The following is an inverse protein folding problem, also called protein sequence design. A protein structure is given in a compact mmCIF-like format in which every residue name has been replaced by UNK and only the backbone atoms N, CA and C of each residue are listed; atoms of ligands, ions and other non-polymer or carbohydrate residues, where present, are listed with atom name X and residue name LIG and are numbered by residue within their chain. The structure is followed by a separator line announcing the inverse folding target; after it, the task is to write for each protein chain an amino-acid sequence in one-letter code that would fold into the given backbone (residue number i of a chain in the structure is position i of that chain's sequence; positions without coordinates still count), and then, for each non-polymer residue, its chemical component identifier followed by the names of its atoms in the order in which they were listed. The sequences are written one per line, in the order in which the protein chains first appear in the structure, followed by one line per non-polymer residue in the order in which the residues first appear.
data_IF_165521549083
#
_entry.id   IF_165521549083
#
_cell.length_a   1.000
_cell.length_b   1.000
_cell.length_c   1.000
_cell.angle_alpha   90.00
_cell.angle_beta   90.00
_cell.angle_gamma   90.00
#
_symmetry.space_group_name_H-M   'P 1'
#
loop_
_entity.id
_entity.type
_entity.pdbx_description
1 polymer ?
#
# COMPACT_ATOMS: atom_id res chain seq x y z
N UNK A 1 -8.46 9.30 4.41
CA UNK A 1 -7.40 7.80 3.95
C UNK A 1 -8.38 7.37 3.00
N UNK A 2 -7.82 7.53 1.59
CA UNK A 2 -8.25 6.99 0.56
C UNK A 2 -7.11 5.46 -0.23
N UNK A 3 -8.18 4.40 -0.69
CA UNK A 3 -7.81 3.34 -0.84
C UNK A 3 -8.21 2.84 -2.12
N UNK A 4 -7.36 2.69 -2.91
CA UNK A 4 -7.25 2.38 -4.68
C UNK A 4 -7.32 1.01 -4.79
N UNK A 5 -8.17 0.59 -5.23
CA UNK A 5 -9.19 -1.01 -5.50
C UNK A 5 -9.44 -1.36 -4.08
N UNK A 6 -10.06 -1.29 -4.01
CA UNK A 6 -10.68 -1.55 -2.39
C UNK A 6 -11.05 -3.02 -2.07
N UNK A 7 -11.57 -3.43 -3.09
CA UNK A 7 -11.99 -5.04 -3.37
C UNK A 7 -13.39 -5.35 -2.09
N UNK A 8 -12.78 -5.74 -1.16
CA UNK A 8 -13.97 -6.28 -0.13
C UNK A 8 -13.90 -5.02 0.96
N UNK A 9 -13.19 -4.23 0.97
CA UNK A 9 -13.24 -3.16 1.73
C UNK A 9 -12.51 -3.32 2.92
N UNK A 10 -11.58 -4.02 2.88
CA UNK A 10 -10.85 -4.26 4.53
C UNK A 10 -10.07 -3.41 5.05
N UNK A 11 -9.49 -2.75 4.00
CA UNK A 11 -8.43 -1.76 4.48
C UNK A 11 -9.36 -0.41 4.89
N UNK A 12 -10.05 -0.01 3.91
CA UNK A 12 -11.29 1.19 4.18
C UNK A 12 -11.60 1.03 5.78
N UNK A 13 -12.77 -0.24 6.21
CA UNK A 13 -13.26 -0.80 6.96
C UNK A 13 -11.88 -0.95 8.45
N UNK A 14 -10.86 -1.54 8.19
CA UNK A 14 -9.77 -1.21 9.47
C UNK A 14 -9.11 0.07 9.86
N UNK A 15 -9.15 1.29 8.28
CA UNK A 15 -8.49 2.52 8.66
C UNK A 15 -9.40 3.41 9.45
N UNK A 16 -10.76 2.80 9.07
CA UNK A 16 -11.92 3.63 10.00
C UNK A 16 -11.84 3.14 11.62
N UNK A 17 -11.91 2.14 11.98
CA UNK A 17 -11.69 1.54 12.88
C UNK A 17 -10.12 2.14 13.91
N UNK A 18 -9.36 2.27 13.21
CA UNK A 18 -7.99 2.95 13.73
C UNK A 18 -8.35 4.56 13.78
N UNK A 19 -9.26 5.16 13.79
CA UNK A 19 -9.91 6.18 13.89
C UNK A 19 -9.10 7.22 12.57
N UNK A 20 -8.82 6.57 11.64
CA UNK A 20 -8.49 7.95 10.00
C UNK A 20 -9.85 8.31 9.78
N UNK A 21 -10.17 9.46 9.09
CA UNK A 21 -10.97 10.28 8.60
C UNK A 21 -11.17 11.07 7.93
N UNK A 22 -11.81 11.28 6.39
CA UNK A 22 -12.58 10.18 6.19
C UNK A 22 -11.71 8.87 5.78
N UNK A 23 -12.55 7.74 5.48
CA UNK A 23 -11.78 6.66 4.99
C UNK A 23 -12.83 5.91 3.94
N UNK A 24 -12.24 6.00 2.56
CA UNK A 24 -13.02 6.07 1.48
C UNK A 24 -12.05 5.06 0.64
N UNK A 25 -13.18 4.52 0.21
CA UNK A 25 -12.73 3.22 -0.79
C UNK A 25 -13.07 3.26 -2.61
N UNK A 26 -12.31 2.78 -3.77
CA UNK A 26 -12.68 3.33 -4.92
C UNK A 26 -12.42 1.74 -5.28
N UNK A 27 -13.38 1.21 -5.28
CA UNK A 27 -13.35 -0.32 -6.43
C UNK A 27 -14.42 -0.11 -8.04
N UNK A 28 -13.74 -1.14 -8.85
CA UNK A 28 -14.72 -0.92 -10.10
C UNK A 28 -15.74 -1.77 -10.17
N UNK A 29 -15.39 -2.88 -10.02
CA UNK A 29 -16.46 -4.10 -10.03
C UNK A 29 -17.31 -3.75 -9.09
N UNK A 30 -18.78 -3.97 -9.69
CA UNK A 30 -19.95 -3.39 -8.86
C UNK A 30 -20.21 -4.55 -8.04
N UNK A 31 -19.93 -6.37 -7.84
CA UNK A 31 -19.92 -6.59 -6.91
C UNK A 31 -19.10 -7.05 -5.59
N UNK A 32 -17.69 -6.47 -5.82
CA UNK A 32 -16.84 -5.89 -4.53
C UNK A 32 -17.40 -5.29 -4.10
N UNK A 33 -18.00 -3.86 -4.67
CA UNK A 33 -18.51 -2.45 -3.50
C UNK A 33 -19.87 -3.37 -3.10
N UNK A 34 -20.64 -3.97 -3.86
CA UNK A 34 -21.67 -4.39 -3.22
C UNK A 34 -21.05 -4.98 -1.81
N UNK A 35 -20.08 -6.15 -1.56
CA UNK A 35 -19.58 -6.52 -0.53
C UNK A 35 -19.09 -6.41 0.48
N UNK A 36 -18.43 -4.75 -0.05
CA UNK A 36 -17.68 -3.66 0.72
C UNK A 36 -18.40 -3.51 1.57
N UNK A 37 -19.93 -2.90 0.97
CA UNK A 37 -20.95 -2.18 2.07
C UNK A 37 -21.78 -3.04 2.71
N UNK A 38 -21.89 -4.13 2.08
CA UNK A 38 -22.67 -5.54 2.81
C UNK A 38 -21.63 -5.43 4.36
N UNK A 39 -20.25 -5.26 4.28
CA UNK A 39 -19.64 -5.51 5.32
C UNK A 39 -19.34 -4.44 6.48
N UNK A 40 -19.20 -3.14 5.79
CA UNK A 40 -19.40 -2.02 6.99
C UNK A 40 -20.70 -1.64 6.84
N UNK A 41 -21.65 -2.82 6.46
CA UNK A 41 -23.17 -2.47 7.19
C UNK A 41 -23.21 -3.70 8.30
N UNK A 42 -22.63 -4.46 7.97
CA UNK A 42 -22.61 -6.00 9.35
C UNK A 42 -21.64 -5.85 9.92
N UNK A 43 -20.58 -4.22 10.59
CA UNK A 43 -19.47 -3.63 10.41
C UNK A 43 -20.36 -2.72 11.70
N UNK A 44 -21.27 -1.87 11.34
CA UNK A 44 -22.22 -1.10 12.05
C UNK A 44 -21.68 0.29 11.53
N UNK A 45 -20.78 0.12 10.18
CA UNK A 45 -19.61 1.44 10.09
C UNK A 45 -20.39 1.97 8.68
N UNK A 46 -21.45 1.45 8.56
CA UNK A 46 -22.18 2.09 6.92
C UNK A 46 -22.44 3.46 6.86
N UNK A 47 -22.22 4.42 7.51
CA UNK A 47 -22.79 5.73 7.20
C UNK A 47 -21.24 6.40 7.81
N UNK A 48 -20.27 5.58 8.00
CA UNK A 48 -19.00 6.42 8.59
C UNK A 48 -17.60 5.93 7.23
N UNK A 49 -18.06 4.77 6.49
CA UNK A 49 -17.36 4.55 5.59
C UNK A 49 -17.60 4.87 4.16
N UNK A 50 -17.09 5.02 3.58
CA UNK A 50 -17.56 5.14 1.96
C UNK A 50 -16.99 4.92 0.56
N UNK A 51 -18.12 3.48 -0.07
CA UNK A 51 -17.56 2.79 -1.36
C UNK A 51 -17.71 3.47 -2.58
N UNK A 52 -17.54 3.92 -3.23
CA UNK A 52 -17.83 4.69 -4.72
C UNK A 52 -17.21 3.34 -5.66
N UNK A 53 -18.25 3.31 -6.51
CA UNK A 53 -17.60 2.31 -7.47
C UNK A 53 -17.51 3.13 -8.59
N UNK A 54 -16.18 3.76 -8.96
CA UNK A 54 -15.34 4.51 -10.32
C UNK A 54 -14.22 3.57 -10.18
N UNK A 55 -14.04 4.32 -11.78
CA UNK A 55 -12.03 4.50 -11.98
C UNK A 55 -11.38 5.42 -11.28
N UNK A 56 -10.53 4.66 -10.33
CA UNK A 56 -9.40 5.38 -9.88
C UNK A 56 -8.72 6.04 -10.36
N UNK A 57 -8.44 5.94 -11.85
CA UNK A 57 -8.02 7.40 -12.38
C UNK A 57 -8.49 8.17 -12.74
N UNK A 58 -9.65 8.12 -12.65
CA UNK A 58 -10.69 9.80 -12.80
C UNK A 58 -11.00 10.41 -11.44
N UNK A 59 -10.28 10.12 -10.03
CA UNK A 59 -10.65 10.35 -9.47
C UNK A 59 -9.41 11.33 -8.60
N UNK A 60 -9.65 12.45 -8.32
CA UNK A 60 -9.09 13.57 -8.01
C UNK A 60 -8.34 12.86 -6.24
N UNK A 61 -6.93 12.61 -5.94
CA UNK A 61 -6.08 13.07 -5.08
C UNK A 61 -5.60 14.06 -4.54
N UNK A 62 -6.51 15.36 -5.03
CA UNK A 62 -5.44 16.60 -4.53
C UNK A 62 -5.48 16.71 -2.74
N UNK A 63 -6.32 16.27 -2.44
CA UNK A 63 -6.69 16.76 -0.77
C UNK A 63 -6.81 15.09 -0.58
N UNK A 64 -5.61 14.84 -1.23
CA UNK A 64 -5.75 13.04 0.15
C UNK A 64 -3.97 13.15 0.37
N UNK A 65 -4.17 13.51 1.79
CA UNK A 65 -2.32 12.63 2.81
C UNK A 65 -2.26 11.63 3.08
N UNK A 66 -3.26 10.41 2.65
CA UNK A 66 -3.40 8.96 3.23
C UNK A 66 -3.58 7.78 2.07
N UNK A 67 -2.69 7.85 1.17
CA UNK A 67 -3.53 6.43 -0.08
C UNK A 67 -2.54 4.89 0.45
N UNK A 68 -3.80 4.45 0.14
CA UNK A 68 -3.28 2.86 -0.01
C UNK A 68 -3.60 2.00 -1.11
N UNK A 69 -2.67 1.37 -1.54
CA UNK A 69 -2.74 0.29 -3.14
C UNK A 69 -2.76 -0.48 -2.96
N UNK A 70 -3.70 -1.82 -3.77
CA UNK A 70 -3.40 -3.25 -3.42
C UNK A 70 -3.72 -3.37 -5.09
N UNK A 71 -2.59 -3.17 -6.31
CA UNK A 71 -2.86 -3.27 -7.52
C UNK A 71 -1.72 -4.36 -8.55
N UNK A 72 -2.25 -5.15 -9.31
CA UNK A 72 -1.43 -6.01 -10.31
C UNK A 72 -0.08 -4.66 -10.15
N UNK A 73 1.39 -5.51 -10.41
CA UNK A 73 2.41 -5.28 -10.87
C UNK A 73 2.36 -4.10 -12.20
N UNK A 74 1.55 -4.42 -13.36
CA UNK A 74 1.52 -4.01 -14.44
C UNK A 74 0.81 -2.10 -14.42
N UNK A 75 0.19 -2.29 -13.62
CA UNK A 75 -0.49 -0.78 -13.51
C UNK A 75 -0.12 0.06 -12.83
N UNK A 76 0.98 -0.44 -11.67
CA UNK A 76 1.75 0.35 -10.71
C UNK A 76 2.56 1.44 -11.56
N UNK A 77 3.23 1.42 -12.43
CA UNK A 77 3.88 2.27 -13.37
C UNK A 77 3.25 3.60 -13.82
N UNK A 78 2.14 3.19 -14.29
CA UNK A 78 1.04 4.36 -14.64
C UNK A 78 0.53 4.84 -13.16
N UNK A 79 0.20 4.27 -12.05
CA UNK A 79 -0.21 4.69 -11.29
C UNK A 79 0.81 5.92 -9.92
N UNK A 80 1.74 5.25 -10.22
CA UNK A 80 2.83 6.19 -9.66
C UNK A 80 3.14 7.79 -10.41
N UNK A 81 3.15 7.62 -11.50
CA UNK A 81 2.81 9.08 -12.29
C UNK A 81 1.59 10.05 -11.88
N UNK A 82 0.09 8.89 -11.77
CA UNK A 82 -0.91 9.89 -11.40
C UNK A 82 -0.88 10.12 -9.72
N UNK A 83 -0.03 9.58 -8.96
CA UNK A 83 0.43 9.84 -7.57
C UNK A 83 1.01 10.98 -7.46
N UNK A 84 2.40 11.07 -8.18
CA UNK A 84 3.37 12.45 -8.14
C UNK A 84 2.70 13.27 -9.07
N UNK A 85 1.60 12.95 -9.78
CA UNK A 85 0.76 14.34 -10.36
C UNK A 85 0.21 15.10 -9.42
N UNK A 86 -0.41 14.34 -9.06
CA UNK A 86 -1.76 14.58 -7.77
C UNK A 86 -1.71 14.97 -6.29
N UNK A 87 -0.96 13.77 -5.98
CA UNK A 87 -1.07 14.12 -4.62
C UNK A 87 -0.06 15.49 -3.84
N UNK A 88 -0.83 15.91 -2.62
CA UNK A 88 -0.16 17.05 -1.95
C UNK A 88 1.39 16.45 -1.56
N UNK A 89 2.47 17.57 -1.39
CA UNK A 89 3.55 17.42 -0.33
C UNK A 89 3.33 16.93 0.55
N UNK A 90 4.16 15.66 1.34
CA UNK A 90 4.19 15.02 2.48
C UNK A 90 2.94 14.28 2.29
N UNK A 91 2.09 14.14 1.59
CA UNK A 91 1.00 12.79 1.77
C UNK A 91 2.12 11.51 1.87
N UNK A 92 1.60 10.63 2.56
CA UNK A 92 2.16 9.16 2.56
C UNK A 92 0.72 8.30 1.76
N UNK A 93 1.91 7.32 1.08
CA UNK A 93 1.33 6.45 0.07
C UNK A 93 2.04 5.01 0.44
N UNK A 94 0.89 3.98 0.66
CA UNK A 94 1.01 2.47 1.25
C UNK A 94 0.83 1.64 -0.36
N UNK A 95 2.02 0.92 -0.71
CA UNK A 95 1.59 -0.23 -1.91
C UNK A 95 1.92 -1.45 -0.80
N UNK A 96 0.84 -2.14 -1.41
CA UNK A 96 0.79 -3.95 -0.87
C UNK A 96 0.78 -5.22 -1.83
N UNK A 97 2.04 -5.80 -1.37
CA UNK A 97 2.35 -6.70 -2.26
C UNK A 97 3.38 -6.34 -3.18
N UNK A 98 3.11 -5.37 -4.03
CA UNK A 98 4.62 -5.02 -4.91
C UNK A 98 4.58 -3.56 -4.71
N UNK A 99 6.19 -3.31 -4.81
CA UNK A 99 6.65 -2.24 -4.75
C UNK A 99 6.10 -0.98 -6.17
N UNK A 100 6.17 0.21 -5.38
CA UNK A 100 5.92 1.50 -6.92
C UNK A 100 7.86 1.31 -7.33
N UNK A 101 7.86 1.40 -9.03
CA UNK A 101 9.14 1.04 -9.63
C UNK A 101 10.07 2.11 -9.46
N UNK A 102 10.14 3.17 -9.12
CA UNK A 102 10.96 4.01 -9.31
C UNK A 102 11.10 4.98 -7.67
N UNK A 103 10.19 4.70 -7.19
CA UNK A 103 9.81 5.65 -5.59
C UNK A 103 10.61 4.53 -4.73
N UNK A 104 11.34 5.22 -3.97
CA UNK A 104 12.11 4.90 -3.03
C UNK A 104 11.63 4.89 -1.62
N UNK A 105 10.96 2.96 -0.81
CA UNK A 105 10.29 3.28 0.16
C UNK A 105 11.09 3.74 1.57
N UNK A 106 10.36 4.39 2.45
CA UNK A 106 10.63 4.92 3.59
C UNK A 106 10.50 3.97 4.54
N UNK A 107 9.91 2.79 4.44
CA UNK A 107 9.79 1.49 5.28
C UNK A 107 8.91 0.42 4.38
N UNK A 108 9.67 -0.46 4.64
CA UNK A 108 9.00 -1.77 4.32
C UNK A 108 8.81 -2.90 5.89
N UNK A 109 7.63 -3.45 5.50
CA UNK A 109 7.18 -4.23 6.29
C UNK A 109 6.56 -5.28 6.11
N UNK A 110 6.68 -6.45 6.81
CA UNK A 110 6.33 -8.15 6.60
C UNK A 110 6.94 -8.97 5.11
N UNK A 111 6.55 -10.24 5.04
CA UNK A 111 7.35 -10.97 4.19
C UNK A 111 6.59 -11.69 3.11
N UNK A 112 7.08 -11.98 2.11
CA UNK A 112 6.26 -12.67 0.76
C UNK A 112 5.23 -12.05 0.68
N UNK A 113 3.66 -12.69 0.47
CA UNK A 113 3.02 -11.70 -0.27
C UNK A 113 2.08 -10.88 1.17
N UNK A 114 2.66 -10.82 1.80
CA UNK A 114 2.07 -9.85 3.23
C UNK A 114 2.76 -8.65 3.72
N UNK A 115 3.95 -8.38 2.09
CA UNK A 115 5.31 -7.61 1.97
C UNK A 115 4.36 -6.07 1.66
N UNK A 116 4.42 -5.09 2.76
CA UNK A 116 3.79 -3.79 2.49
C UNK A 116 5.12 -2.80 2.17
N UNK A 117 4.91 -1.65 1.19
CA UNK A 117 5.81 -0.76 1.08
C UNK A 117 5.46 0.79 1.52
N UNK A 118 5.80 1.54 2.15
CA UNK A 118 5.26 3.41 2.33
C UNK A 118 6.54 3.91 1.68
N UNK A 119 5.83 5.08 1.65
CA UNK A 119 6.13 6.01 0.35
C UNK A 119 5.50 7.60 1.59
N UNK A 120 6.81 8.56 1.10
CA UNK A 120 6.36 9.92 1.68
C UNK A 120 6.67 10.39 0.17
N UNK A 121 5.61 11.65 -0.60
CA UNK A 121 5.47 11.84 -1.04
C UNK A 121 6.97 13.36 -1.11
N UNK A 122 7.79 13.46 -1.50
CA UNK A 122 8.63 14.93 -1.40
C UNK A 122 8.08 15.99 -1.49
N UNK A 123 7.93 17.04 -0.18
CA UNK A 123 7.50 18.01 -0.35
C UNK A 123 8.90 19.57 -0.96
N UNK A 124 7.84 20.44 -1.16
CA UNK A 124 9.07 21.52 -1.29
C UNK A 124 10.02 21.57 -0.37
N UNK A 125 10.64 20.79 -0.11
CA UNK A 125 11.78 21.09 1.28
C UNK A 125 13.36 20.56 0.96
N UNK A 126 14.60 20.95 1.52
CA UNK A 126 16.01 21.02 0.23
C UNK A 126 15.91 19.38 0.46
N UNK A 127 16.87 18.52 -1.05
CA UNK A 127 16.75 17.46 -1.03
C UNK A 127 17.85 16.85 -0.04
N UNK A 128 17.56 16.36 1.04
CA UNK A 128 18.39 15.71 2.14
C UNK A 128 18.41 14.16 1.58
N UNK A 129 19.94 14.77 0.56
CA UNK A 129 20.54 13.65 0.05
C UNK A 129 20.74 12.63 1.48
N UNK A 130 19.97 11.09 1.24
CA UNK A 130 20.27 9.99 2.46
C UNK A 130 21.38 9.29 1.72
N UNK A 131 22.55 9.38 2.62
CA UNK A 131 23.78 9.20 2.52
C UNK A 131 23.32 7.01 2.91
N UNK A 132 23.45 6.38 1.56
CA UNK A 132 23.84 5.27 1.55
C UNK A 132 23.94 3.92 2.75
N UNK A 133 22.71 3.38 3.64
CA UNK A 133 22.83 3.21 4.50
C UNK A 133 23.62 1.51 3.90
N UNK A 134 25.10 0.88 3.88
CA UNK A 134 25.09 -0.01 3.00
C UNK A 134 24.73 -1.57 3.99
N UNK A 135 23.73 -2.42 3.90
CA UNK A 135 23.64 -3.59 4.52
C UNK A 135 24.97 -4.70 4.11
N UNK A 136 25.27 -4.82 4.83
CA UNK A 136 26.67 -6.11 4.61
C UNK A 136 25.97 -7.20 4.58
N UNK A 137 25.88 -7.91 3.61
CA UNK A 137 25.52 -9.75 3.47
C UNK A 137 26.23 -10.30 4.15
N UNK A 138 25.13 -11.10 5.12
CA UNK A 138 25.28 -12.69 6.14
C UNK A 138 26.00 -13.70 5.40
N UNK A 139 26.97 -14.01 5.37
CA UNK A 139 27.57 -14.94 5.02
C UNK A 139 26.72 -16.45 5.07
N UNK A 140 26.56 -17.37 4.35
CA UNK A 140 26.20 -18.56 3.91
C UNK A 140 27.05 -20.02 4.94
N UNK A 141 26.60 -20.69 5.98
CA UNK A 141 27.12 -21.23 6.70
C UNK A 141 26.74 -23.00 5.83
N UNK A 142 28.29 -23.23 5.45
CA UNK A 142 28.31 -24.87 4.62
C UNK A 142 28.40 -25.81 5.92
N UNK A 143 27.41 -26.95 5.23
CA UNK A 143 27.42 -27.91 5.95
C UNK A 143 27.93 -28.96 5.31
N UNK A 144 29.48 -29.09 6.09
CA UNK A 144 30.31 -30.57 5.89
C UNK A 144 29.94 -31.98 6.59
N UNK A 145 29.89 -32.50 5.08
CA UNK A 145 29.14 -34.17 5.18
C UNK A 145 30.62 -34.90 6.42
N UNK A 146 29.52 -35.88 6.90
CA UNK A 146 29.99 -36.98 8.07
C UNK A 146 30.43 -38.10 7.14
N UNK A 147 31.76 -38.33 7.71
CA UNK A 147 32.13 -39.81 7.36
C UNK A 147 31.62 -41.12 7.78
N UNK A 148 31.19 -42.03 7.66
CA UNK A 148 30.93 -43.27 8.56
C UNK A 148 32.26 -44.32 9.26
N UNK A 149 31.98 -44.50 10.07
CA UNK A 149 33.00 -45.51 10.81
C UNK A 149 32.40 -46.86 11.12
N UNK A 150 33.36 -48.06 9.96
CA UNK A 150 32.86 -49.24 10.82
C UNK A 150 33.74 -49.45 11.80
N UNK A 151 33.75 -50.49 12.73
CA UNK A 151 33.78 -51.96 13.30
C UNK A 151 33.03 -51.98 14.22
#
# INVERSE_FOLDING_TARGET
MVDLGSGDGRIVLAAHQCGLRPAVGYELNPWLVGLARLHAWRAGCSGSVCYHRKDLWKVSLRDCHNVSVFLAPSVLPLLEDKLQGELPAGARVVSGRFPLPTWQPVAVVGEGLDRVWAYDVPGPGPAVSSCGVSTKAIPESSSTSIPGTRV
#
